data_IF_142235029043
#
_entry.id   IF_142235029043
#
_cell.length_a   1.000
_cell.length_b   1.000
_cell.length_c   1.000
_cell.angle_alpha   90.00
_cell.angle_beta   90.00
_cell.angle_gamma   90.00
#
_symmetry.space_group_name_H-M   'P 1'
#
loop_
_entity.id
_entity.type
_entity.pdbx_description
1 polymer ?
#
# COMPACT_ATOMS: atom_id res chain seq x y z
N UNK A 1 -31.23 40.36 -9.72
CA UNK A 1 -30.00 40.56 -10.24
C UNK A 1 -29.19 39.24 -9.84
N UNK A 2 -29.30 38.27 -10.73
CA UNK A 2 -28.41 36.96 -10.61
C UNK A 2 -26.94 37.30 -11.67
N UNK A 3 -26.50 36.81 -10.42
CA UNK A 3 -24.72 36.95 -10.79
C UNK A 3 -24.49 36.14 -12.06
N UNK A 4 -23.66 37.13 -13.35
CA UNK A 4 -23.49 36.30 -14.16
C UNK A 4 -22.54 34.95 -14.29
N UNK A 5 -22.42 34.07 -15.08
CA UNK A 5 -22.05 32.64 -14.81
C UNK A 5 -20.47 33.00 -15.34
N UNK A 6 -19.35 32.40 -14.40
CA UNK A 6 -18.22 32.83 -14.69
C UNK A 6 -17.69 32.16 -15.76
N UNK A 7 -16.79 32.97 -16.53
CA UNK A 7 -16.42 32.24 -17.65
C UNK A 7 -15.87 30.74 -17.23
N UNK A 8 -16.18 29.88 -18.19
CA UNK A 8 -15.06 28.22 -18.45
C UNK A 8 -13.85 28.77 -18.85
N UNK A 9 -12.83 27.33 -18.29
CA UNK A 9 -11.82 26.83 -18.63
C UNK A 9 -11.26 27.69 -20.20
N UNK A 10 -10.26 28.60 -20.63
CA UNK A 10 -10.56 28.66 -22.29
C UNK A 10 -9.16 27.36 -22.51
N UNK A 11 -9.85 26.69 -23.54
CA UNK A 11 -9.32 25.69 -24.12
C UNK A 11 -7.79 25.93 -25.15
N UNK A 12 -7.58 27.09 -24.99
CA UNK A 12 -6.55 27.45 -25.98
C UNK A 12 -5.44 27.41 -25.30
N UNK A 13 -5.07 26.91 -24.16
CA UNK A 13 -3.53 26.88 -23.99
C UNK A 13 -2.43 26.78 -25.02
N UNK A 14 -1.36 27.66 -25.63
CA UNK A 14 -0.78 27.47 -27.10
C UNK A 14 0.25 25.86 -26.70
N UNK A 15 -0.39 24.99 -27.67
CA UNK A 15 0.33 23.56 -27.69
C UNK A 15 1.77 23.81 -28.14
N UNK A 16 2.48 22.62 -27.24
CA UNK A 16 4.15 22.93 -27.21
C UNK A 16 4.50 22.22 -28.87
N UNK A 17 4.94 22.67 -29.51
CA UNK A 17 5.36 22.04 -31.05
C UNK A 17 6.13 20.96 -30.66
N UNK A 18 6.88 20.89 -29.53
CA UNK A 18 8.13 19.63 -29.71
C UNK A 18 7.10 18.23 -29.24
N UNK A 19 6.18 18.86 -28.17
CA UNK A 19 5.13 17.80 -27.88
C UNK A 19 4.29 17.16 -29.03
N UNK A 20 4.03 18.04 -30.07
CA UNK A 20 3.22 17.85 -31.37
C UNK A 20 3.77 17.08 -32.05
N UNK A 21 5.04 17.27 -32.39
CA UNK A 21 6.20 16.55 -33.55
C UNK A 21 6.18 15.09 -32.85
N UNK A 22 6.42 14.93 -32.12
CA UNK A 22 6.75 13.58 -31.26
C UNK A 22 5.53 13.08 -31.01
N UNK A 23 4.52 13.35 -30.81
CA UNK A 23 2.90 12.80 -30.62
C UNK A 23 2.88 12.23 -32.48
N UNK A 24 3.13 12.75 -33.35
CA UNK A 24 2.91 12.81 -34.63
C UNK A 24 3.61 11.35 -35.06
N UNK A 25 4.96 11.37 -34.70
CA UNK A 25 6.32 10.76 -34.67
C UNK A 25 5.50 9.33 -34.21
N UNK A 26 5.15 9.50 -33.13
CA UNK A 26 5.02 7.75 -32.25
C UNK A 26 3.30 7.36 -32.81
N UNK A 27 3.01 7.78 -33.67
CA UNK A 27 1.39 7.93 -34.08
C UNK A 27 0.76 7.48 -32.45
N UNK A 28 0.71 8.53 -31.51
CA UNK A 28 0.04 9.03 -30.90
C UNK A 28 -0.60 10.16 -29.91
N UNK A 29 -1.97 10.04 -29.34
CA UNK A 29 -2.78 11.15 -29.51
C UNK A 29 -1.93 12.23 -28.36
N UNK A 30 -1.31 13.58 -29.07
CA UNK A 30 -0.23 14.45 -28.24
C UNK A 30 -0.67 15.03 -27.24
N UNK A 31 -2.44 15.28 -26.84
CA UNK A 31 -3.18 14.81 -25.27
C UNK A 31 -2.81 13.71 -24.15
N UNK A 32 -2.70 13.01 -24.88
CA UNK A 32 -2.50 11.80 -23.97
C UNK A 32 -0.73 11.86 -23.66
N UNK A 33 0.04 11.74 -24.49
CA UNK A 33 1.51 11.90 -24.25
C UNK A 33 1.62 13.12 -23.53
N UNK A 34 1.00 14.63 -23.43
CA UNK A 34 0.76 15.52 -22.60
C UNK A 34 0.28 15.31 -21.44
N UNK A 35 -0.51 14.48 -20.67
CA UNK A 35 -1.44 13.78 -19.86
C UNK A 35 -0.19 13.02 -19.39
N UNK A 36 0.33 12.36 -19.56
CA UNK A 36 1.45 11.61 -19.33
C UNK A 36 2.96 11.82 -18.57
N UNK A 37 3.17 12.96 -19.29
CA UNK A 37 4.07 13.63 -18.95
C UNK A 37 4.22 14.25 -17.83
N UNK A 38 2.62 15.21 -17.78
CA UNK A 38 2.10 16.03 -17.04
C UNK A 38 2.33 14.92 -15.25
N UNK A 39 1.50 13.96 -15.48
CA UNK A 39 1.36 12.57 -14.37
C UNK A 39 2.76 12.53 -14.07
N UNK A 40 3.73 12.24 -14.76
CA UNK A 40 5.11 11.90 -14.09
C UNK A 40 5.95 13.09 -13.66
N UNK A 41 5.28 14.31 -13.92
CA UNK A 41 5.80 15.66 -13.67
C UNK A 41 5.16 15.85 -12.45
N UNK A 42 3.92 15.49 -11.85
CA UNK A 42 3.06 15.80 -10.97
C UNK A 42 3.74 14.50 -9.87
N UNK A 43 4.50 13.50 -10.14
CA UNK A 43 5.33 12.69 -9.49
C UNK A 43 6.72 13.23 -8.56
N UNK A 44 6.90 14.22 -9.67
CA UNK A 44 8.29 14.99 -9.21
C UNK A 44 8.56 15.66 -7.78
N UNK A 45 7.20 16.39 -8.05
CA UNK A 45 6.70 17.15 -6.70
C UNK A 45 7.04 17.22 -4.86
N UNK A 46 7.70 15.87 -4.88
CA UNK A 46 8.48 15.16 -3.97
C UNK A 46 9.02 14.06 -3.38
N UNK A 47 10.37 14.56 -3.78
CA UNK A 47 11.86 13.89 -3.75
C UNK A 47 11.10 13.86 -1.75
N UNK A 48 10.84 12.51 -1.10
CA UNK A 48 10.77 12.00 0.12
C UNK A 48 12.27 11.44 -0.51
N UNK A 49 12.98 11.88 0.59
CA UNK A 49 14.52 10.59 0.90
C UNK A 49 13.61 8.88 1.39
N UNK A 50 13.97 8.19 0.40
CA UNK A 50 14.05 6.91 1.10
C UNK A 50 15.05 6.25 2.13
N UNK A 51 15.05 7.22 3.32
CA UNK A 51 16.21 6.46 4.34
C UNK A 51 14.97 5.59 5.17
N UNK A 52 15.63 4.60 5.30
CA UNK A 52 15.32 4.03 6.06
C UNK A 52 15.37 3.99 7.79
N UNK A 53 15.11 4.97 8.21
CA UNK A 53 15.40 5.53 9.59
C UNK A 53 13.71 5.47 9.96
N UNK A 54 13.57 4.81 11.63
CA UNK A 54 12.59 4.49 11.94
C UNK A 54 12.36 5.69 12.60
N UNK A 55 11.04 6.21 12.58
CA UNK A 55 10.85 7.62 13.18
C UNK A 55 10.81 8.40 12.25
N UNK A 56 10.14 9.56 11.11
CA UNK A 56 9.59 10.84 10.93
C UNK A 56 8.21 10.82 10.85
N UNK A 57 7.90 12.04 10.81
CA UNK A 57 6.02 12.76 11.68
C UNK A 57 5.89 12.64 10.46
N UNK A 58 4.68 12.02 10.38
CA UNK A 58 3.51 12.32 9.22
C UNK A 58 2.96 13.58 9.46
N UNK A 59 3.72 14.86 8.86
CA UNK A 59 3.11 16.03 8.77
C UNK A 59 1.91 16.04 7.55
N UNK A 60 0.53 16.72 8.09
CA UNK A 60 -0.64 16.67 7.37
C UNK A 60 -0.24 17.19 5.96
N UNK A 61 0.92 16.32 4.91
CA UNK A 61 0.34 16.96 3.21
C UNK A 61 -1.14 16.96 3.22
N UNK A 62 -1.05 18.29 2.62
CA UNK A 62 -2.48 18.63 1.98
C UNK A 62 -2.38 17.29 0.60
N UNK A 63 -3.47 17.34 0.68
CA UNK A 63 -3.96 16.18 -0.37
C UNK A 63 -3.22 16.46 -1.60
N UNK A 64 -1.98 15.98 -2.77
CA UNK A 64 -1.36 16.75 -3.16
C UNK A 64 -1.57 16.24 -4.58
N UNK A 65 -2.10 17.27 -5.35
CA UNK A 65 -2.73 17.71 -6.59
C UNK A 65 -2.93 16.46 -7.77
N UNK A 66 -1.69 15.43 -7.37
CA UNK A 66 -1.67 13.69 -7.51
C UNK A 66 -2.85 13.05 -7.27
N UNK A 67 -2.78 13.11 -5.71
CA UNK A 67 -4.37 12.09 -5.33
C UNK A 67 -6.20 12.72 -6.81
N UNK A 68 -5.57 13.81 -6.91
CA UNK A 68 -6.72 14.59 -7.15
C UNK A 68 -6.92 14.04 -9.02
N UNK A 69 -5.89 14.34 -9.19
CA UNK A 69 -5.88 14.18 -10.97
C UNK A 69 -6.20 12.44 -11.13
N UNK A 70 -5.73 11.71 -10.46
CA UNK A 70 -5.58 10.39 -10.37
C UNK A 70 -7.27 9.48 -10.18
N UNK A 71 -7.37 10.33 -9.20
CA UNK A 71 -8.74 9.85 -8.38
C UNK A 71 -10.06 10.63 -9.49
N UNK A 72 -9.58 11.40 -9.99
CA UNK A 72 -10.69 11.90 -11.13
C UNK A 72 -10.66 10.98 -12.37
N UNK A 73 -10.11 10.01 -12.59
CA UNK A 73 -9.76 8.87 -13.50
C UNK A 73 -9.62 7.70 -13.39
N UNK A 74 -10.24 7.45 -11.83
CA UNK A 74 -9.92 6.30 -11.50
C UNK A 74 -11.29 5.43 -11.42
N UNK A 75 -11.19 4.64 -11.94
CA UNK A 75 -12.54 3.48 -11.94
C UNK A 75 -13.08 3.41 -10.61
N UNK A 76 -14.85 3.91 -10.95
CA UNK A 76 -15.62 4.01 -9.62
C UNK A 76 -16.14 2.99 -8.88
N UNK A 77 -15.44 0.80 -9.35
CA UNK A 77 -15.08 0.67 -8.06
C UNK A 77 -13.67 -0.40 -8.14
N UNK A 78 -13.40 -0.75 -6.57
CA UNK A 78 -12.39 -1.42 -6.67
C UNK A 78 -11.71 -2.89 -7.25
N UNK A 79 -12.81 -3.32 -7.65
CA UNK A 79 -12.88 -4.51 -9.01
C UNK A 79 -12.06 -4.01 -9.71
N UNK A 80 -12.81 -3.28 -10.16
CA UNK A 80 -12.01 -2.56 -11.72
C UNK A 80 -10.46 -1.77 -11.36
N UNK A 81 -10.43 -1.35 -10.32
CA UNK A 81 -9.26 -0.88 -9.79
C UNK A 81 -7.87 -2.01 -10.01
N UNK A 82 -8.64 -3.11 -9.32
CA UNK A 82 -7.55 -4.30 -9.13
C UNK A 82 -7.40 -4.77 -10.11
N UNK A 83 -8.38 -5.00 -11.44
CA UNK A 83 -8.00 -5.31 -12.67
C UNK A 83 -7.16 -4.60 -13.62
N UNK A 84 -7.60 -3.15 -13.71
CA UNK A 84 -6.21 -2.34 -14.65
C UNK A 84 -4.90 -2.67 -14.05
N UNK A 85 -4.88 -2.77 -12.47
CA UNK A 85 -3.53 -3.50 -11.83
C UNK A 85 -2.82 -4.30 -12.37
N UNK A 86 -4.14 -5.39 -12.81
CA UNK A 86 -3.31 -6.48 -13.37
C UNK A 86 -3.26 -6.53 -14.52
N UNK A 87 -3.96 -5.88 -15.27
CA UNK A 87 -3.24 -6.04 -16.74
C UNK A 87 -2.26 -5.25 -17.00
N UNK A 88 -1.77 -4.04 -16.53
CA UNK A 88 -0.51 -3.61 -16.29
C UNK A 88 0.20 -4.11 -15.70
N UNK A 89 0.33 -5.02 -14.83
CA UNK A 89 1.51 -5.81 -14.42
C UNK A 89 1.89 -6.87 -15.72
N UNK A 90 0.81 -7.89 -16.04
CA UNK A 90 0.64 -8.82 -16.53
C UNK A 90 1.75 -8.43 -18.03
N UNK A 91 1.07 -7.14 -18.87
CA UNK A 91 1.48 -6.71 -20.10
C UNK A 91 3.22 -6.27 -19.56
N UNK A 92 3.55 -5.61 -18.30
CA UNK A 92 4.59 -5.24 -18.44
C UNK A 92 5.63 -6.23 -18.23
N UNK A 93 5.11 -7.17 -17.11
CA UNK A 93 5.97 -8.58 -16.93
C UNK A 93 6.53 -9.07 -18.35
N UNK A 94 5.70 -9.47 -19.01
CA UNK A 94 5.56 -9.89 -20.53
C UNK A 94 6.43 -9.13 -21.28
N UNK A 95 6.41 -7.75 -21.40
CA UNK A 95 7.05 -7.20 -22.38
C UNK A 95 8.34 -7.23 -21.82
N UNK A 96 8.80 -6.92 -20.64
CA UNK A 96 10.52 -6.72 -20.03
C UNK A 96 11.18 -8.16 -20.12
N UNK A 97 9.83 -9.08 -20.03
CA UNK A 97 10.82 -10.37 -19.83
C UNK A 97 11.13 -11.09 -18.64
N UNK A 98 10.16 -10.33 -17.23
CA UNK A 98 10.34 -10.89 -15.56
C UNK A 98 9.02 -11.10 -15.49
N UNK A 99 9.32 -12.36 -14.40
CA UNK A 99 8.47 -12.68 -13.88
C UNK A 99 7.69 -12.31 -12.42
N UNK A 100 8.52 -11.18 -11.87
CA UNK A 100 7.61 -10.54 -10.71
C UNK A 100 8.41 -9.19 -10.63
N UNK A 101 7.74 -8.35 -10.31
CA UNK A 101 8.69 -6.68 -9.39
C UNK A 101 9.72 -6.79 -9.12
N UNK A 102 10.07 -7.80 -8.20
CA UNK A 102 11.30 -7.77 -7.66
C UNK A 102 12.45 -8.31 -8.74
N UNK A 103 11.82 -8.65 -9.83
CA UNK A 103 12.90 -8.97 -10.96
C UNK A 103 13.79 -7.83 -11.74
N UNK A 104 12.89 -6.51 -11.46
CA UNK A 104 13.73 -4.99 -11.88
C UNK A 104 14.55 -4.59 -11.39
N UNK A 105 15.36 -5.68 -10.08
CA UNK A 105 16.62 -5.55 -9.31
C UNK A 105 17.93 -5.63 -10.58
N UNK A 106 17.36 -6.62 -11.46
CA UNK A 106 18.19 -7.20 -12.07
C UNK A 106 17.75 -6.43 -13.38
N UNK A 107 17.43 -4.95 -13.62
CA UNK A 107 17.39 -4.55 -14.66
C UNK A 107 18.39 -4.11 -14.98
N UNK A 108 18.82 -3.92 -16.52
CA UNK A 108 19.58 -3.42 -17.39
C UNK A 108 18.75 -1.80 -18.07
N UNK A 109 19.30 -0.79 -17.03
CA UNK A 109 18.48 0.53 -17.67
C UNK A 109 19.38 0.75 -19.24
N UNK A 110 18.13 1.43 -19.70
CA UNK A 110 19.01 2.65 -21.16
C UNK A 110 20.15 3.38 -20.35
N UNK A 111 21.39 3.36 -21.87
CA UNK A 111 22.17 4.38 -21.39
C UNK A 111 21.89 5.77 -21.45
N UNK A 112 22.81 6.77 -21.28
CA UNK A 112 22.41 8.09 -20.67
C UNK A 112 22.74 8.36 -22.57
N UNK A 113 23.33 7.65 -23.42
CA UNK A 113 23.58 7.86 -25.19
C UNK A 113 22.27 7.53 -25.58
N UNK A 114 22.17 6.20 -25.81
CA UNK A 114 20.32 5.64 -25.62
C UNK A 114 19.64 6.26 -25.60
N UNK A 115 19.31 6.93 -24.35
CA UNK A 115 18.41 8.70 -24.12
C UNK A 115 18.36 9.89 -25.02
N UNK A 116 19.90 10.24 -24.80
CA UNK A 116 20.12 11.19 -25.64
C UNK A 116 19.78 11.27 -27.31
N UNK A 117 20.47 10.26 -27.57
CA UNK A 117 20.21 9.53 -29.19
C UNK A 117 18.90 9.36 -29.19
N UNK A 118 17.80 8.89 -28.37
CA UNK A 118 16.17 8.97 -28.21
C UNK A 118 16.14 10.67 -28.15
N UNK A 119 16.39 11.30 -28.01
CA UNK A 119 16.00 12.79 -28.09
C UNK A 119 16.32 13.70 -28.97
N UNK A 120 16.91 13.21 -29.87
CA UNK A 120 17.31 13.43 -31.73
C UNK A 120 16.85 13.28 -32.27
N UNK A 121 16.46 11.65 -32.56
CA UNK A 121 16.09 10.37 -33.85
C UNK A 121 15.19 9.94 -32.56
N UNK A 122 13.79 9.58 -33.04
CA UNK A 122 12.57 8.87 -32.31
C UNK A 122 12.39 7.43 -32.18
N UNK A 123 12.97 7.21 -33.85
CA UNK A 123 12.28 5.66 -33.80
C UNK A 123 13.82 4.75 -33.87
N UNK A 124 14.71 4.68 -34.20
CA UNK A 124 15.41 3.67 -34.15
C UNK A 124 15.89 2.84 -32.82
N UNK A 125 15.93 3.65 -32.14
CA UNK A 125 16.03 2.66 -30.47
C UNK A 125 15.14 1.96 -29.80
N UNK A 126 14.15 1.73 -30.58
CA UNK A 126 12.99 1.16 -29.65
C UNK A 126 12.81 -0.49 -30.07
N UNK A 127 13.85 -0.77 -30.64
CA UNK A 127 14.47 -2.58 -30.54
C UNK A 127 14.15 -3.40 -29.20
N UNK A 128 14.18 -2.77 -28.06
CA UNK A 128 13.33 -3.43 -27.05
C UNK A 128 13.30 -2.44 -25.78
N UNK A 129 12.60 -3.20 -24.84
CA UNK A 129 11.54 -2.65 -23.40
C UNK A 129 12.37 -2.42 -22.31
N UNK A 130 13.28 -0.85 -22.55
CA UNK A 130 14.06 -0.91 -21.01
C UNK A 130 13.44 0.63 -20.68
N UNK A 131 13.55 0.30 -18.92
CA UNK A 131 13.56 2.06 -18.55
C UNK A 131 14.48 2.34 -18.14
N UNK A 132 14.82 3.90 -18.60
CA UNK A 132 15.87 4.74 -17.81
C UNK A 132 15.36 4.84 -16.51
N UNK A 133 16.52 4.60 -15.86
CA UNK A 133 16.52 4.53 -13.96
C UNK A 133 18.14 5.66 -13.78
N UNK A 134 18.28 6.43 -14.82
CA UNK A 134 19.00 7.43 -14.34
C UNK A 134 18.56 8.78 -13.76
N UNK A 135 19.36 9.58 -13.07
CA UNK A 135 18.92 10.75 -12.74
C UNK A 135 17.33 11.31 -12.56
N UNK A 136 17.14 11.58 -13.33
CA UNK A 136 15.68 12.14 -14.06
C UNK A 136 14.85 11.62 -14.68
N UNK A 137 14.79 10.34 -14.52
CA UNK A 137 13.90 9.37 -14.80
C UNK A 137 12.96 9.29 -15.24
N UNK A 138 12.01 10.41 -14.05
CA UNK A 138 10.47 10.89 -14.29
C UNK A 138 10.32 11.91 -14.96
N UNK A 139 11.61 12.64 -15.49
CA UNK A 139 11.50 13.43 -17.31
C UNK A 139 11.71 13.04 -18.36
N UNK A 140 11.91 11.88 -18.20
CA UNK A 140 12.97 11.20 -18.91
C UNK A 140 11.74 11.31 -20.36
N UNK A 141 12.23 11.75 -21.50
CA UNK A 141 11.23 11.18 -22.55
C UNK A 141 10.97 10.07 -23.30
N UNK A 142 11.98 9.25 -22.86
CA UNK A 142 12.46 7.87 -22.93
C UNK A 142 11.38 6.96 -22.15
N UNK A 143 11.34 7.27 -20.63
CA UNK A 143 10.48 6.50 -19.77
C UNK A 143 8.64 6.85 -20.15
N UNK A 144 8.75 8.03 -21.06
CA UNK A 144 7.26 8.48 -21.05
C UNK A 144 6.79 7.68 -22.22
N UNK A 145 8.02 7.68 -23.41
CA UNK A 145 7.46 6.72 -24.38
C UNK A 145 7.34 5.57 -24.56
N UNK A 146 7.95 4.51 -23.24
CA UNK A 146 8.03 3.25 -22.90
C UNK A 146 6.89 3.39 -22.51
N UNK A 147 5.83 3.85 -21.20
CA UNK A 147 4.89 3.84 -20.90
C UNK A 147 3.92 4.15 -21.79
N UNK A 148 4.04 4.89 -22.73
CA UNK A 148 3.11 5.21 -23.60
C UNK A 148 2.68 3.70 -24.27
N UNK A 149 3.87 3.43 -24.88
CA UNK A 149 3.68 2.38 -26.39
C UNK A 149 3.56 0.60 -25.30
N UNK A 150 3.62 1.09 -24.17
CA UNK A 150 3.19 -0.51 -22.41
C UNK A 150 1.49 -0.35 -22.62
N UNK A 151 0.97 1.29 -22.66
CA UNK A 151 -0.65 1.48 -22.51
C UNK A 151 -1.05 1.02 -23.69
N UNK A 152 -0.55 1.91 -24.69
CA UNK A 152 -0.86 1.41 -26.07
C UNK A 152 -1.44 -0.40 -26.59
N UNK A 153 -0.54 -0.95 -26.11
CA UNK A 153 0.05 -2.69 -25.69
C UNK A 153 -1.47 -3.17 -25.26
N UNK A 154 -1.69 -3.10 -23.76
CA UNK A 154 -2.80 -3.45 -23.18
C UNK A 154 -3.89 -2.71 -23.84
N UNK A 155 -4.02 -1.98 -24.41
CA UNK A 155 -5.04 -1.45 -25.02
C UNK A 155 -5.36 -2.17 -25.96
N UNK A 156 -4.44 -2.42 -26.81
CA UNK A 156 -4.78 -3.49 -27.93
C UNK A 156 -5.30 -4.87 -27.69
N UNK A 157 -4.29 -5.80 -26.37
CA UNK A 157 -4.69 -7.05 -26.22
C UNK A 157 -6.43 -6.96 -25.41
N UNK A 158 -6.52 -5.70 -24.25
CA UNK A 158 -8.21 -5.77 -24.17
C UNK A 158 -9.01 -5.74 -25.16
N UNK A 159 -8.91 -5.08 -26.08
CA UNK A 159 -10.11 -5.14 -27.32
C UNK A 159 -9.57 -6.68 -28.18
N UNK A 160 -8.63 -7.30 -28.02
CA UNK A 160 -8.82 -9.01 -28.30
C UNK A 160 -9.70 -9.70 -27.05
N UNK A 161 -9.74 -9.18 -25.46
CA UNK A 161 -9.87 -10.01 -24.46
C UNK A 161 -11.94 -9.57 -24.17
N UNK A 162 -11.00 -9.04 -23.10
CA UNK A 162 -12.23 -8.41 -21.78
C UNK A 162 -13.32 -7.44 -22.24
N UNK A 163 -12.58 -6.26 -22.82
CA UNK A 163 -13.10 -4.94 -23.55
C UNK A 163 -13.37 -3.97 -22.41
N UNK A 164 -12.57 -4.23 -21.28
CA UNK A 164 -12.96 -3.25 -20.21
C UNK A 164 -12.44 -1.61 -20.81
N UNK A 165 -11.66 -0.95 -21.19
CA UNK A 165 -10.87 -0.03 -21.43
C UNK A 165 -12.44 0.33 -22.99
N UNK A 166 -12.51 -0.35 -23.87
CA UNK A 166 -13.77 -0.13 -24.92
C UNK A 166 -14.72 0.44 -24.65
N UNK A 167 -15.27 0.03 -23.13
CA UNK A 167 -16.57 0.35 -22.29
C UNK A 167 -16.21 1.63 -21.29
N UNK A 168 -15.19 1.59 -21.37
CA UNK A 168 -14.65 3.41 -20.56
C UNK A 168 -14.55 2.85 -18.92
N UNK A 169 -14.99 1.70 -18.60
CA UNK A 169 -14.89 1.01 -17.69
C UNK A 169 -13.09 1.44 -16.42
N UNK A 170 -12.28 1.63 -17.70
CA UNK A 170 -11.15 1.57 -17.06
C UNK A 170 -10.39 2.55 -18.62
N UNK A 171 -10.01 3.97 -18.18
CA UNK A 171 -9.66 4.94 -18.82
C UNK A 171 -7.89 4.45 -18.77
N UNK A 172 -7.15 4.72 -20.10
CA UNK A 172 -5.90 4.68 -20.46
C UNK A 172 -5.58 5.56 -19.73
N UNK A 173 -5.67 6.95 -19.42
CA UNK A 173 -4.31 7.58 -18.24
C UNK A 173 -4.66 7.18 -17.21
N UNK A 174 -5.46 6.71 -16.61
CA UNK A 174 -5.64 5.45 -15.19
C UNK A 174 -4.53 4.56 -15.35
N UNK A 175 -4.20 3.59 -16.29
CA UNK A 175 -3.25 2.84 -16.87
C UNK A 175 -1.70 4.06 -16.54
N UNK A 176 -1.74 4.78 -17.08
CA UNK A 176 -0.29 5.52 -17.06
C UNK A 176 -0.39 5.82 -15.78
N UNK A 177 -0.89 6.36 -14.81
CA UNK A 177 -0.96 6.37 -13.37
C UNK A 177 -0.23 5.49 -12.73
N UNK A 178 -0.66 4.12 -13.21
CA UNK A 178 -0.20 2.66 -12.18
C UNK A 178 0.92 2.33 -13.17
N UNK A 179 1.89 2.41 -14.37
CA UNK A 179 2.63 2.86 -14.64
C UNK A 179 3.74 3.26 -14.26
N UNK A 180 3.52 4.56 -14.19
CA UNK A 180 4.37 5.48 -13.71
C UNK A 180 4.67 5.23 -12.05
N UNK A 181 3.51 4.88 -11.06
CA UNK A 181 3.71 4.48 -10.22
C UNK A 181 4.55 2.83 -9.63
N UNK A 182 4.79 2.34 -10.72
CA UNK A 182 5.41 1.24 -10.71
C UNK A 182 7.06 1.49 -11.27
N UNK A 183 7.25 2.82 -12.12
CA UNK A 183 8.59 3.09 -12.40
C UNK A 183 9.26 3.49 -11.69
N UNK A 184 8.47 3.86 -10.29
CA UNK A 184 8.86 4.65 -9.06
C UNK A 184 9.53 3.51 -8.00
N UNK A 185 8.52 2.42 -8.22
CA UNK A 185 8.49 1.72 -7.14
C UNK A 185 9.76 0.62 -7.91
N UNK A 186 9.86 0.42 -9.26
CA UNK A 186 11.01 -0.54 -9.84
C UNK A 186 12.39 0.15 -9.73
N UNK A 187 12.56 1.46 -9.76
CA UNK A 187 13.95 2.48 -9.74
C UNK A 187 14.20 2.13 -8.12
N UNK A 188 13.30 2.52 -7.43
CA UNK A 188 13.41 1.84 -5.89
C UNK A 188 13.90 0.93 -5.49
N UNK A 189 13.45 0.21 -5.60
CA UNK A 189 14.37 -1.67 -5.46
C UNK A 189 15.24 -1.58 -6.27
N UNK A 190 15.82 -1.28 -7.43
CA UNK A 190 16.71 -1.35 -8.25
C UNK A 190 18.35 -0.30 -7.50
N UNK A 191 17.57 0.80 -7.41
CA UNK A 191 18.81 1.66 -6.39
C UNK A 191 18.81 0.93 -4.89
N UNK A 192 18.41 -0.05 -4.78
CA UNK A 192 18.73 -0.53 -3.34
C UNK A 192 20.08 -1.76 -3.70
N UNK A 193 20.21 -2.05 -4.65
CA UNK A 193 21.15 -3.10 -5.56
C UNK A 193 22.06 -2.75 -6.13
N UNK A 194 21.99 -1.13 -6.09
CA UNK A 194 23.26 -0.41 -7.03
C UNK A 194 24.24 -0.25 -5.52
N UNK A 195 25.83 -0.32 -6.08
CA UNK A 195 26.72 0.05 -5.09
C UNK A 195 26.67 1.31 -4.47
N UNK A 196 27.08 1.69 -3.27
CA UNK A 196 26.97 2.99 -2.70
C UNK A 196 28.44 3.72 -2.28
N UNK A 197 28.88 5.01 -1.99
CA UNK A 197 29.56 5.25 -0.98
C UNK A 197 29.51 4.86 0.76
N UNK A 198 30.20 3.69 1.00
CA UNK A 198 30.58 3.36 2.12
C UNK A 198 31.49 4.07 3.30
N UNK A 199 30.87 5.33 3.94
CA UNK A 199 30.96 6.50 4.59
C UNK A 199 32.14 5.92 5.83
N UNK A 200 31.92 4.09 6.63
CA UNK A 200 32.82 3.90 7.21
C UNK A 200 33.83 3.48 6.86
N UNK A 201 33.98 2.87 5.77
CA UNK A 201 34.94 2.12 4.88
C UNK A 201 35.98 2.98 3.68
N UNK A 202 35.21 4.02 3.53
CA UNK A 202 36.19 5.29 2.84
C UNK A 202 36.10 4.83 1.37
N UNK A 203 35.31 4.15 0.99
CA UNK A 203 35.29 3.24 -0.33
C UNK A 203 33.83 3.22 -0.58
N UNK A 204 33.67 2.60 -2.31
CA UNK A 204 32.57 1.87 -3.04
C UNK A 204 32.57 0.87 -2.15
N UNK A 205 30.90 0.43 -1.82
CA UNK A 205 30.74 -1.22 -1.48
C UNK A 205 31.10 -1.61 -3.18
N UNK A 206 31.50 -2.94 -2.82
CA UNK A 206 31.69 -4.14 -4.06
C UNK A 206 29.95 -4.34 -4.24
N UNK A 207 29.70 -4.90 -5.55
CA UNK A 207 28.49 -5.55 -6.06
C UNK A 207 27.68 -6.62 -4.92
N UNK A 208 28.98 -7.41 -4.60
CA UNK A 208 28.38 -8.35 -3.51
C UNK A 208 27.98 -7.89 -1.85
N UNK A 209 28.24 -6.57 -1.95
CA UNK A 209 27.85 -5.96 -0.93
C UNK A 209 26.58 -5.36 -0.66
N UNK A 210 26.51 -4.67 -2.41
CA UNK A 210 25.36 -3.90 -2.42
C UNK A 210 24.05 -5.17 -2.54
N UNK A 211 24.27 -6.07 -3.44
CA UNK A 211 23.29 -7.37 -3.14
C UNK A 211 23.17 -7.91 -1.88
N UNK A 212 24.24 -8.32 -1.13
CA UNK A 212 23.57 -8.39 0.33
C UNK A 212 22.22 -7.74 0.72
N UNK A 213 22.83 -6.03 1.00
CA UNK A 213 22.32 -4.72 1.02
C UNK A 213 20.57 -4.85 0.70
N UNK A 214 21.03 -5.44 -0.73
CA UNK A 214 19.54 -5.48 -1.12
C UNK A 214 18.33 -6.26 -0.46
N UNK A 215 19.16 -7.37 -0.21
CA UNK A 215 18.58 -8.79 0.20
C UNK A 215 17.98 -8.59 1.04
N UNK A 216 18.37 -7.91 2.12
CA UNK A 216 18.34 -7.75 3.84
C UNK A 216 17.29 -6.54 3.53
N UNK A 217 16.89 -5.55 2.94
CA UNK A 217 16.22 -4.60 2.43
C UNK A 217 14.34 -5.40 1.86
N UNK A 218 14.37 -6.50 1.07
CA UNK A 218 13.81 -7.10 0.84
C UNK A 218 13.25 -8.21 1.70
N UNK A 219 13.96 -8.30 2.17
CA UNK A 219 13.40 -9.42 3.65
C UNK A 219 12.54 -8.73 4.65
N UNK A 220 13.12 -7.48 5.30
CA UNK A 220 13.15 -6.98 5.91
C UNK A 220 11.70 -6.12 5.61
N UNK A 221 11.04 -5.69 4.08
CA UNK A 221 9.86 -5.57 3.38
C UNK A 221 8.68 -6.42 3.54
N UNK A 222 9.50 -7.87 3.05
CA UNK A 222 8.19 -8.85 2.94
C UNK A 222 7.87 -9.25 4.49
N UNK A 223 8.81 -9.13 5.49
CA UNK A 223 8.43 -9.54 7.03
C UNK A 223 7.50 -8.42 7.19
N UNK A 224 7.79 -6.81 7.22
CA UNK A 224 6.38 -5.92 7.39
C UNK A 224 5.46 -6.23 6.59
N UNK A 225 5.42 -6.42 5.53
CA UNK A 225 4.21 -7.11 5.02
C UNK A 225 3.24 -8.11 5.18
N UNK A 226 3.69 -9.08 5.86
CA UNK A 226 3.28 -10.03 6.11
C UNK A 226 2.60 -9.58 7.56
N UNK A 227 3.25 -9.17 8.39
CA UNK A 227 3.11 -8.74 9.51
C UNK A 227 1.76 -7.76 8.83
N UNK A 228 1.44 -6.42 8.67
CA UNK A 228 0.73 -5.59 8.06
C UNK A 228 -0.68 -6.69 7.75
N UNK A 229 -0.57 -7.61 6.24
CA UNK A 229 -1.39 -8.75 6.52
C UNK A 229 -2.25 -9.52 7.08
N UNK A 230 -1.29 -10.02 7.78
CA UNK A 230 -1.63 -10.75 8.98
C UNK A 230 -2.70 -10.01 9.95
N UNK A 231 -2.54 -8.73 10.14
CA UNK A 231 -3.30 -7.97 11.34
C UNK A 231 -4.07 -7.56 10.58
N UNK A 232 -4.56 -7.43 9.33
CA UNK A 232 -5.67 -7.17 8.59
C UNK A 232 -6.79 -7.99 8.29
N UNK A 233 -6.03 -9.16 8.25
CA UNK A 233 -6.68 -10.68 8.43
C UNK A 233 -7.11 -11.22 9.71
N UNK A 234 -6.21 -10.53 10.56
CA UNK A 234 -7.12 -10.80 12.06
C UNK A 234 -7.86 -9.75 12.12
N UNK A 235 -8.11 -8.74 12.22
CA UNK A 235 -9.41 -7.84 12.07
C UNK A 235 -10.30 -8.40 11.28
N UNK A 236 -10.49 -8.44 10.05
CA UNK A 236 -11.58 -8.70 9.36
C UNK A 236 -12.17 -10.31 9.72
N UNK A 237 -11.27 -10.87 10.24
CA UNK A 237 -11.82 -12.68 10.74
C UNK A 237 -12.60 -11.93 12.63
N UNK A 238 -11.88 -11.42 12.97
CA UNK A 238 -12.52 -10.77 14.19
C UNK A 238 -14.38 -10.41 13.66
N UNK A 239 -13.80 -9.51 13.01
CA UNK A 239 -15.60 -8.54 12.57
C UNK A 239 -16.50 -9.50 12.03
N UNK A 240 -15.86 -10.10 11.03
CA UNK A 240 -17.19 -10.90 10.15
C UNK A 240 -17.31 -11.86 11.68
N UNK A 241 -16.42 -12.33 12.77
CA UNK A 241 -17.20 -13.24 13.25
C UNK A 241 -18.13 -12.46 14.72
N UNK A 242 -17.83 -11.28 14.78
CA UNK A 242 -18.45 -10.31 16.21
C UNK A 242 -19.58 -9.82 14.94
N UNK A 243 -19.77 -9.82 13.46
CA UNK A 243 -21.24 -9.49 12.45
C UNK A 243 -21.87 -10.79 12.74
N UNK A 244 -21.47 -11.31 12.49
CA UNK A 244 -22.22 -13.35 12.17
C UNK A 244 -22.48 -13.24 13.96
N UNK A 245 -22.22 -13.32 15.01
CA UNK A 245 -22.83 -13.27 15.94
C UNK A 245 -23.81 -12.56 16.35
N UNK A 246 -23.35 -10.61 16.06
CA UNK A 246 -24.78 -10.03 16.07
C UNK A 246 -25.82 -10.59 15.30
N UNK A 247 -25.69 -11.21 13.99
CA UNK A 247 -27.10 -11.87 13.66
C UNK A 247 -27.91 -12.72 13.99
N UNK A 248 -26.94 -13.59 14.59
CA UNK A 248 -27.72 -14.81 15.41
C UNK A 248 -28.23 -14.65 16.92
N UNK A 249 -27.13 -13.66 17.23
CA UNK A 249 -28.06 -12.67 18.69
C UNK A 249 -29.45 -12.14 18.58
N UNK A 250 -29.26 -10.99 17.47
CA UNK A 250 -30.80 -10.86 16.87
C UNK A 250 -31.90 -11.75 16.74
N UNK A 251 -31.54 -12.70 16.16
CA UNK A 251 -32.83 -13.92 16.19
C UNK A 251 -32.87 -14.36 16.72
N UNK A 252 -32.56 -14.56 17.85
CA UNK A 252 -32.62 -15.40 19.42
C UNK A 252 -32.78 -14.76 20.97
N UNK A 253 -33.23 -13.04 20.49
CA UNK A 253 -33.23 -12.45 21.32
C UNK A 253 -32.75 -12.06 22.53
N UNK A 254 -31.66 -12.47 22.43
CA UNK A 254 -30.65 -12.60 23.50
C UNK A 254 -29.97 -11.14 24.12
N UNK A 255 -30.19 -11.06 25.40
CA UNK A 255 -30.17 -10.22 26.52
C UNK A 255 -28.16 -9.92 25.85
N UNK A 256 -27.35 -10.11 25.76
CA UNK A 256 -26.57 -9.86 25.48
C UNK A 256 -26.01 -9.50 23.92
N UNK A 257 -26.84 -8.97 23.26
CA UNK A 257 -26.88 -8.39 21.96
C UNK A 257 -25.77 -7.19 21.83
N UNK A 258 -26.69 -6.10 22.77
CA UNK A 258 -25.79 -5.39 23.13
C UNK A 258 -24.51 -5.27 23.16
N UNK A 259 -23.72 -6.04 23.76
CA UNK A 259 -22.39 -6.12 23.97
C UNK A 259 -21.84 -6.54 23.03
N UNK A 260 -22.19 -7.60 22.21
CA UNK A 260 -21.45 -7.86 20.30
C UNK A 260 -21.63 -6.56 19.50
N UNK A 261 -22.68 -5.75 19.53
CA UNK A 261 -22.41 -4.56 18.97
C UNK A 261 -21.47 -3.34 19.44
N UNK A 262 -21.37 -3.53 20.49
CA UNK A 262 -20.80 -2.79 21.20
C UNK A 262 -18.80 -3.00 21.33
N UNK A 263 -18.79 -4.14 20.96
CA UNK A 263 -17.38 -5.21 20.48
C UNK A 263 -17.05 -4.57 18.99
N UNK A 264 -18.38 -4.90 18.18
CA UNK A 264 -18.19 -4.43 16.68
C UNK A 264 -17.70 -3.14 16.70
N UNK A 265 -18.28 -1.82 17.62
CA UNK A 265 -17.77 -0.71 17.69
C UNK A 265 -16.03 -0.22 17.95
N UNK A 266 -16.08 -1.23 19.31
CA UNK A 266 -14.19 -1.28 19.75
C UNK A 266 -13.36 -1.70 18.50
N UNK A 267 -13.97 -2.96 17.63
CA UNK A 267 -13.22 -3.46 16.77
C UNK A 267 -12.80 -2.36 15.49
N UNK A 268 -14.18 -1.50 14.83
CA UNK A 268 -14.27 -0.92 13.98
C UNK A 268 -13.45 0.94 14.24
N UNK A 269 -13.28 1.24 15.49
CA UNK A 269 -12.29 1.75 15.75
C UNK A 269 -10.92 2.14 15.91
N UNK A 270 -10.64 0.77 15.69
CA UNK A 270 -9.70 -0.08 16.25
C UNK A 270 -8.81 -0.36 14.85
N UNK A 271 -9.59 -0.63 14.15
CA UNK A 271 -9.05 -1.36 12.53
C UNK A 271 -8.26 -2.75 12.91
N UNK A 272 -7.50 -2.47 11.49
CA UNK A 272 -6.07 -3.54 11.71
C UNK A 272 -4.77 -3.06 12.24
N UNK A 273 -4.92 -1.21 12.55
CA UNK A 273 -3.87 -0.95 13.37
C UNK A 273 -3.67 -1.29 14.77
N UNK A 274 -5.32 -2.04 15.36
CA UNK A 274 -5.01 -2.16 16.38
C UNK A 274 -5.28 -3.78 17.19
N UNK A 275 -4.90 -4.64 15.95
CA UNK A 275 -4.58 -5.43 16.06
C UNK A 275 -2.92 -6.21 16.57
N UNK A 276 -2.68 -7.09 17.71
CA UNK A 276 -1.66 -7.37 18.00
C UNK A 276 -0.36 -8.22 16.76
N UNK A 277 0.69 -7.49 16.80
CA UNK A 277 1.58 -7.91 16.27
C UNK A 277 1.97 -9.59 16.64
N UNK A 278 2.12 -10.49 15.48
CA UNK A 278 2.46 -12.07 15.62
C UNK A 278 3.70 -12.64 14.92
N UNK A 279 4.34 -13.08 15.63
CA UNK A 279 5.61 -13.99 15.20
C UNK A 279 5.54 -14.98 15.19
N UNK A 280 5.25 -16.24 14.27
CA UNK A 280 5.67 -16.95 13.99
C UNK A 280 6.96 -18.22 14.29
N UNK A 281 6.95 -19.28 15.59
CA UNK A 281 7.71 -19.82 15.63
C UNK A 281 7.45 -20.92 15.71
N UNK A 282 8.72 -22.42 14.99
CA UNK A 282 8.44 -23.52 15.19
C UNK A 282 8.97 -24.12 16.77
N UNK A 283 8.16 -24.93 17.81
CA UNK A 283 8.54 -25.47 18.59
C UNK A 283 8.76 -26.95 18.53
N UNK A 284 9.67 -27.91 19.57
CA UNK A 284 8.95 -29.27 19.54
C UNK A 284 8.16 -29.33 20.78
N UNK A 285 6.97 -29.43 20.38
CA UNK A 285 6.05 -30.18 21.10
C UNK A 285 6.08 -31.35 21.32
N UNK A 286 6.30 -32.59 21.93
CA UNK A 286 6.15 -34.61 22.15
C UNK A 286 6.96 -34.60 20.81
N UNK A 287 8.14 -33.72 20.63
CA UNK A 287 9.35 -33.88 19.24
C UNK A 287 8.52 -33.59 18.40
N UNK A 288 7.71 -33.69 17.74
CA UNK A 288 7.19 -33.16 16.51
C UNK A 288 6.99 -31.63 16.42
N UNK A 289 7.52 -31.29 15.33
CA UNK A 289 7.51 -29.53 15.31
C UNK A 289 6.16 -29.02 15.08
N UNK A 290 5.60 -28.43 15.78
CA UNK A 290 4.67 -27.96 16.20
C UNK A 290 4.52 -25.97 15.78
N UNK A 291 3.63 -25.56 14.85
CA UNK A 291 3.89 -24.11 14.72
C UNK A 291 3.30 -23.41 15.67
N UNK A 292 3.91 -22.70 16.27
CA UNK A 292 3.11 -21.64 17.45
C UNK A 292 3.29 -19.92 17.09
N UNK A 293 2.26 -19.11 17.54
CA UNK A 293 2.44 -18.08 17.17
C UNK A 293 2.54 -16.92 18.48
N UNK A 294 3.79 -16.54 18.62
CA UNK A 294 3.98 -15.19 19.50
C UNK A 294 3.43 -14.20 19.51
N UNK A 295 2.55 -13.72 20.33
CA UNK A 295 1.65 -12.57 19.79
C UNK A 295 2.00 -11.58 21.09
N UNK A 296 2.59 -10.75 20.29
CA UNK A 296 3.56 -9.07 21.09
C UNK A 296 2.43 -8.27 21.88
N UNK A 297 3.03 -8.10 22.96
CA UNK A 297 2.01 -6.84 23.65
C UNK A 297 2.18 -5.53 22.98
N UNK A 298 0.68 -5.00 22.81
CA UNK A 298 0.45 -3.67 22.48
C UNK A 298 0.08 -2.89 23.86
N UNK A 299 1.66 -2.35 23.82
CA UNK A 299 1.97 -1.30 25.09
C UNK A 299 0.83 -0.09 25.49
N UNK A 300 0.03 0.31 24.03
CA UNK A 300 -0.59 1.66 23.70
C UNK A 300 -1.94 1.19 24.39
N UNK A 301 -2.23 -0.20 24.46
CA UNK A 301 -3.90 -0.47 24.06
C UNK A 301 -4.35 -0.75 25.31
N UNK A 302 -5.29 -0.52 25.51
CA UNK A 302 -6.00 -0.36 27.30
C UNK A 302 -6.25 -1.82 27.48
N UNK A 303 -5.53 -2.24 28.42
CA UNK A 303 -5.19 -3.62 28.80
C UNK A 303 -6.70 -4.69 28.79
N UNK A 304 -8.06 -3.80 29.25
CA UNK A 304 -9.22 -4.31 28.85
C UNK A 304 -10.14 -4.99 27.75
N UNK A 305 -9.16 -4.27 26.97
CA UNK A 305 -9.52 -4.50 25.16
C UNK A 305 -8.86 -5.81 25.16
N UNK A 306 -7.86 -6.57 25.78
CA UNK A 306 -7.13 -7.77 25.75
C UNK A 306 -8.55 -8.53 26.15
N UNK A 307 -8.93 -8.43 27.03
CA UNK A 307 -10.18 -9.35 27.51
C UNK A 307 -11.07 -9.30 26.01
N UNK A 308 -11.59 -8.02 25.70
CA UNK A 308 -12.62 -8.29 24.72
C UNK A 308 -12.02 -8.85 23.54
N UNK A 309 -11.06 -8.69 23.15
CA UNK A 309 -11.04 -9.55 22.22
C UNK A 309 -10.46 -10.78 22.44
N UNK A 310 -9.69 -11.55 23.40
CA UNK A 310 -10.02 -13.17 23.76
C UNK A 310 -11.66 -13.27 24.29
N UNK A 311 -12.63 -12.50 24.20
CA UNK A 311 -14.00 -13.04 24.36
C UNK A 311 -14.20 -13.13 22.36
N UNK A 312 -14.08 -12.79 21.83
CA UNK A 312 -14.15 -12.94 20.02
C UNK A 312 -13.80 -14.10 19.63
N UNK A 313 -11.78 -14.27 20.28
CA UNK A 313 -11.41 -15.58 19.77
C UNK A 313 -12.04 -16.75 19.90
N UNK A 314 -12.93 -16.60 21.41
CA UNK A 314 -13.39 -17.43 21.95
C UNK A 314 -14.57 -17.83 21.14
N UNK A 315 -15.54 -17.12 20.57
CA UNK A 315 -16.47 -17.42 19.84
C UNK A 315 -16.02 -17.23 18.38
N UNK A 316 -14.50 -16.74 17.96
CA UNK A 316 -14.02 -17.42 16.16
C UNK A 316 -14.04 -18.70 16.74
N UNK A 317 -13.37 -19.42 17.85
CA UNK A 317 -12.86 -20.48 17.93
C UNK A 317 -14.06 -21.85 18.06
N UNK A 318 -15.54 -21.37 18.74
CA UNK A 318 -16.63 -22.11 18.45
C UNK A 318 -16.83 -22.40 16.87
N UNK A 319 -16.97 -21.55 16.18
CA UNK A 319 -17.41 -21.66 15.06
C UNK A 319 -16.29 -22.20 14.23
N UNK A 320 -14.96 -22.35 14.43
CA UNK A 320 -14.49 -23.02 13.71
C UNK A 320 -13.99 -24.48 14.29
N UNK A 321 -14.87 -24.38 15.02
CA UNK A 321 -14.88 -26.23 15.68
C UNK A 321 -15.90 -26.87 15.09
N UNK A 322 -16.99 -26.37 14.57
CA UNK A 322 -18.01 -26.67 13.94
C UNK A 322 -17.68 -26.72 12.48
N UNK A 323 -16.29 -26.76 11.74
CA UNK A 323 -15.96 -26.99 10.75
C UNK A 323 -14.88 -28.24 10.28
N UNK A 324 -14.94 -28.88 9.69
CA UNK A 324 -14.05 -29.87 9.30
C UNK A 324 -12.81 -29.37 8.97
N UNK A 325 -11.53 -28.67 9.63
CA UNK A 325 -10.71 -27.86 9.11
C UNK A 325 -9.34 -28.45 10.03
N UNK A 326 -7.90 -27.78 9.75
CA UNK A 326 -7.24 -28.06 10.43
C UNK A 326 -7.25 -26.77 11.23
N UNK A 327 -7.03 -27.91 12.91
CA UNK A 327 -6.86 -26.61 14.40
C UNK A 327 -6.22 -25.59 14.51
N UNK A 328 -6.27 -24.28 14.56
CA UNK A 328 -5.55 -22.97 14.68
C UNK A 328 -4.58 -23.54 15.39
N UNK A 329 -3.26 -23.16 15.10
CA UNK A 329 -1.82 -22.94 15.54
C UNK A 329 -1.84 -22.50 16.94
N UNK A 330 -1.57 -23.14 18.07
CA UNK A 330 -1.54 -22.32 19.16
C UNK A 330 -0.57 -20.82 19.39
N UNK A 331 -1.30 -20.19 20.31
CA UNK A 331 -0.64 -18.68 20.33
C UNK A 331 -0.50 -18.49 21.37
N UNK A 332 0.47 -18.27 21.73
CA UNK A 332 1.32 -17.67 23.20
C UNK A 332 1.24 -16.15 23.54
N UNK A 333 1.04 -15.59 24.40
CA UNK A 333 1.10 -14.29 24.52
C UNK A 333 2.61 -14.24 25.63
N UNK A 334 2.82 -13.23 25.07
CA UNK A 334 4.36 -13.01 25.60
C UNK A 334 4.55 -11.00 25.78
N UNK A 335 5.08 -10.67 27.00
CA UNK A 335 5.51 -9.44 27.39
C UNK A 335 6.47 -8.34 26.55
N UNK A 336 6.58 -9.30 25.59
CA UNK A 336 7.68 -8.40 24.45
C UNK A 336 7.41 -7.32 23.57
N UNK A 337 7.02 -6.06 23.83
CA UNK A 337 5.99 -4.69 23.26
C UNK A 337 6.35 -5.44 21.51
N UNK A 338 5.39 -4.65 21.01
CA UNK A 338 5.16 -4.88 19.13
C UNK A 338 6.36 -3.83 18.67
N UNK A 339 6.38 -3.90 17.85
CA UNK A 339 7.34 -2.53 17.05
C UNK A 339 6.39 -1.77 16.81
N UNK A 340 5.36 -1.41 16.65
CA UNK A 340 4.18 -0.77 16.06
C UNK A 340 3.45 0.26 17.20
N UNK A 341 3.54 1.80 16.26
CA UNK A 341 3.22 2.45 16.72
C UNK A 341 1.24 2.55 17.01
N UNK A 342 1.05 3.50 18.13
CA UNK A 342 -0.18 3.83 18.03
C UNK A 342 -1.28 4.29 17.39
N UNK A 343 -2.40 3.77 16.65
CA UNK A 343 -3.34 4.58 16.00
C UNK A 343 -3.64 5.82 16.01
N UNK A 344 -3.64 6.73 15.52
CA UNK A 344 -3.83 8.19 15.42
C UNK A 344 -5.35 8.10 15.63
N UNK A 345 -6.35 8.99 16.29
CA UNK A 345 -7.60 9.52 16.34
C UNK A 345 -8.43 8.43 17.40
N UNK A 346 -7.89 7.86 17.90
CA UNK A 346 -8.69 6.89 19.01
C UNK A 346 -9.38 7.74 19.96
N UNK A 347 -10.45 7.53 20.61
CA UNK A 347 -10.92 7.99 22.31
C UNK A 347 -9.80 7.80 23.32
N UNK A 348 -9.82 8.39 24.23
CA UNK A 348 -8.54 8.52 25.10
C UNK A 348 -8.65 7.23 25.92
N UNK A 349 -9.74 6.50 26.11
CA UNK A 349 -10.18 5.49 26.78
C UNK A 349 -9.58 4.62 26.38
N UNK A 350 -9.23 4.18 24.75
CA UNK A 350 -9.34 2.96 24.08
C UNK A 350 -7.51 2.59 24.20
N UNK A 351 -6.76 4.04 24.74
CA UNK A 351 -5.12 3.95 25.00
C UNK A 351 -4.74 3.89 26.72
N UNK A 352 -3.80 3.09 26.96
CA UNK A 352 -3.31 2.89 28.42
C UNK A 352 -2.97 4.12 28.97
N UNK A 353 -3.68 4.46 29.93
CA UNK A 353 -3.72 5.86 30.91
C UNK A 353 -1.70 5.53 31.37
N UNK A 354 -1.28 4.53 31.51
CA UNK A 354 -0.29 4.28 31.86
C UNK A 354 0.82 4.37 30.84
N UNK A 355 0.35 4.30 30.24
CA UNK A 355 1.32 4.11 28.85
C UNK A 355 1.44 5.95 28.07
N UNK A 356 -0.14 6.61 28.23
CA UNK A 356 -0.35 7.99 27.89
C UNK A 356 0.35 8.54 28.56
N UNK A 357 0.82 8.83 30.19
CA UNK A 357 1.38 9.32 31.09
C UNK A 357 2.99 9.48 30.93
N UNK A 358 3.28 8.17 30.25
CA UNK A 358 4.65 7.87 29.51
C UNK A 358 5.40 8.78 28.94
N UNK A 359 4.18 9.35 27.98
CA UNK A 359 4.57 10.27 26.54
C UNK A 359 4.99 11.55 26.83
N UNK A 360 5.83 12.16 25.89
CA UNK A 360 5.80 13.59 26.01
C UNK A 360 4.52 14.30 25.55
N UNK A 361 4.23 15.48 25.66
CA UNK A 361 3.50 16.53 24.88
C UNK A 361 3.14 16.61 23.73
N UNK A 362 4.43 16.61 23.00
CA UNK A 362 4.66 16.25 21.44
C UNK A 362 3.94 15.42 20.60
N UNK A 363 4.22 13.87 21.57
CA UNK A 363 3.96 12.67 21.30
C UNK A 363 2.37 12.75 21.39
N UNK A 364 1.83 13.17 22.18
CA UNK A 364 0.51 12.93 22.65
C UNK A 364 -0.23 13.94 21.44
N UNK A 365 0.35 15.13 21.43
CA UNK A 365 -0.81 16.02 20.15
C UNK A 365 -0.35 15.19 18.80
N UNK A 366 0.69 14.08 18.45
CA UNK A 366 0.81 13.74 17.73
C UNK A 366 -0.48 12.67 17.51
N UNK A 367 -0.43 11.81 18.90
CA UNK A 367 -1.67 10.83 18.43
C UNK A 367 -3.45 11.72 18.04
N UNK A 368 -3.10 12.64 18.10
CA UNK A 368 -4.70 13.41 17.57
C UNK A 368 -5.87 12.68 18.37
N UNK A 369 -6.00 12.31 19.65
CA UNK A 369 -6.72 11.93 20.84
C UNK A 369 -8.59 12.59 20.10
N UNK A 370 -9.07 11.74 20.01
CA UNK A 370 -10.59 11.82 19.33
C UNK A 370 -11.04 12.37 20.65
N UNK A 371 -12.13 13.49 20.30
CA UNK A 371 -12.85 13.90 21.41
C UNK A 371 -14.59 13.32 21.54
N UNK A 372 -14.14 12.56 20.78
CA UNK A 372 -15.69 11.25 21.14
C UNK A 372 -15.45 10.60 22.16
N UNK A 373 -16.37 10.69 23.46
CA UNK A 373 -16.51 9.86 24.44
C UNK A 373 -16.96 8.53 23.88
N UNK A 374 -16.23 7.83 24.25
CA UNK A 374 -16.52 6.27 24.53
C UNK A 374 -16.33 5.51 25.36
N UNK A 375 -17.44 4.62 26.21
CA UNK A 375 -17.31 4.13 27.44
C UNK A 375 -16.83 2.93 27.31
N UNK A 376 -15.75 2.68 28.19
CA UNK A 376 -15.76 0.42 28.14
C UNK A 376 -16.72 -0.15 28.73
N UNK A 377 -16.51 -1.57 28.58
CA UNK A 377 -17.54 -2.00 29.66
C UNK A 377 -16.84 -1.68 30.90
N UNK A 378 -17.56 -1.48 32.18
CA UNK A 378 -17.21 -1.49 33.58
C UNK A 378 -18.03 -2.87 34.33
N UNK A 379 -18.72 -3.51 33.72
CA UNK A 379 -19.34 -4.30 34.82
C UNK A 379 -19.75 -5.89 34.01
N UNK A 380 -19.82 -5.98 32.44
CA UNK A 380 -20.40 -7.34 31.72
C UNK A 380 -19.67 -8.75 31.52
N UNK A 381 -18.05 -8.78 32.11
CA UNK A 381 -16.75 -9.50 31.45
C UNK A 381 -17.59 -10.55 32.54
N UNK A 382 -17.93 -10.42 33.30
CA UNK A 382 -18.23 -11.67 34.73
C UNK A 382 -19.51 -12.84 33.93
N UNK A 383 -20.17 -12.19 33.17
CA UNK A 383 -21.61 -12.85 32.89
C UNK A 383 -21.38 -13.76 31.82
N UNK A 384 -20.59 -13.29 30.80
CA UNK A 384 -19.97 -13.90 29.68
C UNK A 384 -19.01 -15.15 29.49
N UNK A 385 -18.35 -15.55 30.45
CA UNK A 385 -17.13 -16.24 30.83
C UNK A 385 -17.25 -17.33 30.36
#
# INVERSE_FOLDING_TARGET
MDPAPLPGPSLDAPRNPVMEDFAAKLDVDPDLLAKFVTAMKLMNGETAHINVSPGKSTQHRKASRKSDAKAAVEPETQELVNKAHALMREMTYARFGVKQATDFIFHIPATEEEVEEFAQDDEAAFQRYQFDFGVDYKSSAWNAAVMERLVADVVREDLLNMRYIQKELISPEYLGYILAEQLVRYRADWKQFQPKWDEEKGRMETEAEAVARGKIVLFNRRVSSRTVNGQHMKFNHRRNTVTATIALKESEGADDLATWERLLEILDLLGAGGMSEEEEFNSLDNGAKVRKYIVKLCVWREPLIVDYMSIIDKQTSRFQALHNGTKPAPRVRVETPGKRYAPKGLPACLYNSEWMASLSLLELKELKISKKVFALFVAATSRMA
#
